data_IF_090416812683
#
_entry.id   IF_090416812683
#
_cell.length_a   1.000
_cell.length_b   1.000
_cell.length_c   1.000
_cell.angle_alpha   90.00
_cell.angle_beta   90.00
_cell.angle_gamma   90.00
#
_symmetry.space_group_name_H-M   'P 1'
#
loop_
_entity.id
_entity.type
_entity.pdbx_description
1 polymer ?
#
# COMPACT_ATOMS: atom_id res chain seq x y z
N UNK A 1 0.91 16.15 -11.82
CA UNK A 1 0.07 17.06 -10.76
C UNK A 1 0.86 16.58 -9.05
N UNK A 2 1.05 17.74 -8.68
CA UNK A 2 1.86 17.73 -6.77
C UNK A 2 1.12 17.19 -5.90
N UNK A 3 0.17 15.87 -5.79
CA UNK A 3 -0.53 15.57 -5.09
C UNK A 3 0.12 13.97 -4.78
N UNK A 4 0.65 13.76 -3.30
CA UNK A 4 1.25 13.22 -2.56
C UNK A 4 0.24 12.59 -1.90
N UNK A 5 0.06 11.03 -1.11
CA UNK A 5 -1.12 10.58 -0.36
C UNK A 5 -0.32 10.72 0.78
N UNK A 6 -0.70 11.32 1.55
CA UNK A 6 -0.55 11.56 3.41
C UNK A 6 0.00 10.30 4.46
N UNK A 7 0.44 10.35 5.28
CA UNK A 7 1.01 8.97 5.66
C UNK A 7 0.19 8.80 7.24
N UNK A 8 -0.66 9.78 7.52
CA UNK A 8 -1.80 9.89 8.65
C UNK A 8 -3.22 9.42 8.34
N UNK A 9 -3.41 8.62 7.32
CA UNK A 9 -4.96 8.62 6.44
C UNK A 9 -4.13 6.96 5.66
N UNK A 10 -5.29 5.95 5.28
CA UNK A 10 -5.03 4.64 4.67
C UNK A 10 -4.58 5.07 3.70
N UNK A 11 -3.63 4.46 2.84
CA UNK A 11 -3.31 4.58 1.66
C UNK A 11 -4.50 4.10 0.39
N UNK A 12 -5.69 2.92 1.26
CA UNK A 12 -6.58 2.43 0.57
C UNK A 12 -7.79 3.15 0.76
N UNK A 13 -7.89 3.89 1.36
CA UNK A 13 -8.91 4.91 1.46
C UNK A 13 -8.37 6.06 0.61
N UNK A 14 -7.40 6.68 0.56
CA UNK A 14 -7.17 7.92 -0.55
C UNK A 14 -6.96 7.08 -1.99
N UNK A 15 -6.59 5.78 -2.31
CA UNK A 15 -6.92 4.81 -3.63
C UNK A 15 -8.12 5.04 -4.03
N UNK A 16 -8.61 4.94 -3.11
CA UNK A 16 -10.52 4.60 -3.23
C UNK A 16 -10.96 6.55 -4.08
N UNK A 17 -10.47 7.02 -2.87
CA UNK A 17 -10.30 8.91 -3.11
C UNK A 17 -10.84 9.05 -4.74
N UNK A 18 -9.12 8.61 -5.52
CA UNK A 18 -8.39 8.98 -6.57
C UNK A 18 -9.12 7.98 -7.60
N UNK A 19 -9.59 6.64 -7.56
CA UNK A 19 -10.67 6.11 -8.64
C UNK A 19 -11.79 6.70 -8.85
N UNK A 20 -12.38 7.35 -7.75
CA UNK A 20 -13.80 7.58 -7.72
C UNK A 20 -13.40 8.90 -8.75
N UNK A 21 -12.37 10.12 -8.06
CA UNK A 21 -12.05 11.05 -9.06
C UNK A 21 -11.68 10.50 -10.75
N UNK A 22 -11.21 9.82 -11.02
CA UNK A 22 -11.01 9.18 -12.29
C UNK A 22 -12.25 8.88 -12.84
N UNK A 23 -13.48 7.85 -12.18
CA UNK A 23 -14.72 7.29 -12.38
C UNK A 23 -15.24 8.79 -13.25
N UNK A 24 -15.60 10.08 -12.13
CA UNK A 24 -15.97 10.85 -12.70
C UNK A 24 -15.37 11.93 -13.87
N UNK A 25 -13.91 11.56 -13.87
CA UNK A 25 -13.59 12.15 -15.25
C UNK A 25 -13.60 11.58 -16.52
N UNK A 26 -13.94 10.05 -16.34
CA UNK A 26 -14.05 9.45 -17.75
C UNK A 26 -15.57 9.38 -17.69
N UNK A 27 -16.16 9.97 -17.28
CA UNK A 27 -17.85 10.13 -17.16
C UNK A 27 -17.79 11.89 -17.61
N UNK A 28 -17.04 12.77 -18.00
CA UNK A 28 -16.86 13.78 -18.47
C UNK A 28 -15.84 13.39 -19.62
N UNK A 29 -16.07 12.56 -20.27
CA UNK A 29 -14.77 12.26 -21.87
C UNK A 29 -13.68 11.70 -21.46
N UNK A 30 -13.00 11.81 -20.37
CA UNK A 30 -11.72 12.37 -19.92
C UNK A 30 -10.94 10.90 -19.65
N UNK A 31 -10.91 10.10 -20.15
CA UNK A 31 -10.49 8.53 -20.17
C UNK A 31 -8.65 8.59 -19.93
N UNK A 32 -8.07 7.97 -18.89
CA UNK A 32 -6.92 7.67 -18.88
C UNK A 32 -6.64 5.78 -19.26
N UNK A 33 -5.62 5.64 -19.97
CA UNK A 33 -5.43 4.60 -20.12
C UNK A 33 -5.05 3.64 -18.26
N UNK A 34 -5.87 2.48 -18.06
CA UNK A 34 -5.60 1.58 -17.19
C UNK A 34 -4.24 1.61 -16.40
N UNK A 35 -3.25 1.05 -17.25
CA UNK A 35 -1.78 1.19 -17.02
C UNK A 35 -1.47 2.68 -16.44
N UNK A 36 -1.64 3.46 -16.64
CA UNK A 36 -1.17 5.10 -16.43
C UNK A 36 -2.03 5.18 -15.00
N UNK A 37 -3.11 5.10 -14.71
CA UNK A 37 -3.76 4.88 -13.79
C UNK A 37 -3.03 4.53 -12.66
N UNK A 38 -2.83 3.24 -12.75
CA UNK A 38 -2.20 2.21 -11.91
C UNK A 38 -0.72 3.05 -11.75
N UNK A 39 -0.13 3.31 -12.50
CA UNK A 39 1.35 3.61 -11.69
C UNK A 39 1.05 5.28 -11.20
N UNK A 40 -0.01 6.03 -12.16
CA UNK A 40 -0.04 7.06 -11.47
C UNK A 40 -0.06 7.32 -9.37
N UNK A 41 -1.11 6.40 -9.61
CA UNK A 41 -1.29 5.63 -7.70
C UNK A 41 -0.22 5.74 -7.11
N UNK A 42 0.37 4.76 -8.15
CA UNK A 42 1.94 4.09 -6.87
C UNK A 42 2.41 4.91 -6.77
N UNK A 43 3.04 6.15 -7.68
CA UNK A 43 3.89 7.12 -7.46
C UNK A 43 3.01 8.54 -6.56
N UNK A 44 2.41 7.81 -6.16
CA UNK A 44 1.41 9.19 -5.31
C UNK A 44 1.79 8.14 -3.69
N UNK A 45 1.90 7.28 -3.77
CA UNK A 45 2.12 6.64 -2.22
C UNK A 45 3.13 7.19 -1.23
N UNK A 46 2.48 7.44 -0.02
CA UNK A 46 3.61 7.58 1.10
C UNK A 46 4.85 7.41 1.07
N UNK A 47 5.71 8.30 1.96
CA UNK A 47 7.20 7.51 2.08
C UNK A 47 7.41 6.25 2.67
N UNK A 48 6.97 5.82 3.40
CA UNK A 48 6.39 4.47 3.82
C UNK A 48 6.16 3.69 3.46
N UNK A 49 5.30 3.48 2.17
CA UNK A 49 4.98 2.52 1.45
C UNK A 49 6.11 2.63 0.67
N UNK A 50 6.98 3.43 0.27
CA UNK A 50 8.16 2.85 -1.06
C UNK A 50 8.53 1.93 -1.42
N UNK A 51 8.83 0.81 -0.28
CA UNK A 51 9.12 -0.21 -0.89
C UNK A 51 8.51 -1.25 -1.87
N UNK A 52 6.90 -1.38 -1.26
CA UNK A 52 5.73 -2.15 -1.47
C UNK A 52 5.28 -1.32 -3.19
N UNK A 53 5.56 0.36 -2.97
CA UNK A 53 5.70 0.76 -4.43
C UNK A 53 6.72 0.12 -5.33
N UNK A 54 7.71 0.36 -5.24
CA UNK A 54 8.84 -0.80 -6.20
C UNK A 54 8.48 -2.06 -6.52
N UNK A 55 7.92 -2.78 -5.40
CA UNK A 55 7.46 -4.12 -5.63
C UNK A 55 6.47 -4.35 -6.91
N UNK A 56 5.35 -3.07 -6.59
CA UNK A 56 4.40 -2.93 -7.63
C UNK A 56 4.85 -2.38 -9.02
N UNK A 57 5.83 -1.78 -9.26
CA UNK A 57 6.61 -1.17 -10.49
C UNK A 57 7.12 -2.37 -11.19
N UNK A 58 7.91 -3.10 -10.63
CA UNK A 58 8.21 -4.52 -10.88
C UNK A 58 8.13 -5.55 -11.67
N UNK A 59 6.27 -5.21 -11.16
CA UNK A 59 5.28 -6.54 -11.91
C UNK A 59 4.75 -6.37 -13.49
N UNK A 60 4.99 -5.18 -13.99
CA UNK A 60 5.39 -4.56 -15.37
C UNK A 60 3.79 -3.88 -15.43
N UNK A 61 3.08 -4.01 -14.94
CA UNK A 61 1.51 -3.05 -15.03
C UNK A 61 0.77 -4.55 -15.77
N UNK A 62 1.14 -5.79 -14.84
CA UNK A 62 0.13 -6.65 -15.11
C UNK A 62 -1.24 -6.55 -14.14
N UNK A 63 -1.44 -4.98 -13.04
CA UNK A 63 -2.36 -5.24 -12.19
C UNK A 63 -3.17 -3.78 -13.27
N UNK A 64 -4.78 -4.92 -12.62
CA UNK A 64 -5.83 -3.63 -12.75
C UNK A 64 -5.66 -2.84 -12.03
N UNK A 65 -7.24 -1.85 -11.86
CA UNK A 65 -7.32 -0.56 -10.49
C UNK A 65 -7.83 -1.80 -9.12
N UNK A 66 -8.51 -3.04 -10.28
CA UNK A 66 -9.09 -3.58 -8.68
C UNK A 66 -8.16 -4.68 -8.54
N UNK A 67 -7.58 -4.92 -9.36
CA UNK A 67 -6.19 -5.87 -8.29
C UNK A 67 -5.30 -4.87 -7.45
N UNK A 68 -5.03 -3.76 -7.69
CA UNK A 68 -4.23 -2.01 -7.08
C UNK A 68 -4.99 -2.62 -6.12
N UNK A 69 -6.44 -2.18 -5.83
CA UNK A 69 -7.25 -1.94 -4.47
C UNK A 69 -6.93 -3.51 -3.47
N UNK A 70 -7.01 -4.15 -4.03
CA UNK A 70 -6.62 -5.30 -3.08
C UNK A 70 -5.50 -5.84 -2.55
N UNK A 71 -4.73 -5.96 -3.52
CA UNK A 71 -2.93 -5.78 -2.99
C UNK A 71 -2.71 -4.52 -1.78
N UNK A 72 -3.29 -3.38 -2.13
CA UNK A 72 -3.34 -2.32 -1.17
C UNK A 72 -3.58 -2.40 0.06
N UNK A 73 -5.27 -2.99 0.17
CA UNK A 73 -5.77 -3.48 1.44
C UNK A 73 -5.36 -4.70 1.75
N UNK A 74 -4.48 -5.47 1.51
CA UNK A 74 -3.80 -6.71 2.47
C UNK A 74 -2.20 -6.18 3.14
N UNK A 75 -1.99 -5.48 2.23
CA UNK A 75 -0.23 -5.00 2.82
C UNK A 75 -1.04 -3.69 3.74
N UNK A 76 -1.40 -3.43 4.11
CA UNK A 76 -2.24 -2.16 4.92
C UNK A 76 -2.60 -3.21 5.94
N UNK A 77 -3.54 -3.87 5.82
CA UNK A 77 -3.66 -4.96 7.06
C UNK A 77 -2.16 -5.65 7.66
N UNK A 78 -1.57 -6.38 6.80
CA UNK A 78 -0.46 -6.50 7.05
C UNK A 78 0.29 -5.76 7.97
N UNK A 79 1.01 -4.22 7.60
CA UNK A 79 1.47 -2.96 8.59
C UNK A 79 0.61 -2.88 9.85
N UNK A 80 -0.64 -3.19 9.73
CA UNK A 80 -1.18 -2.37 10.71
C UNK A 80 -1.06 -3.81 12.02
N UNK A 81 -0.70 -4.97 11.56
CA UNK A 81 -0.57 -6.63 12.24
C UNK A 81 1.00 -6.38 12.82
N UNK A 82 1.72 -6.17 12.35
CA UNK A 82 3.04 -5.93 12.61
C UNK A 82 3.46 -4.85 13.13
N UNK A 83 3.00 -3.71 13.23
CA UNK A 83 2.70 -2.52 14.43
C UNK A 83 1.89 -2.71 15.74
N UNK A 84 1.39 -3.90 16.01
CA UNK A 84 0.46 -4.24 17.18
C UNK A 84 1.64 -5.46 17.76
N UNK A 85 2.56 -5.60 17.40
CA UNK A 85 3.25 -6.61 17.98
C UNK A 85 4.88 -5.78 19.38
N UNK A 86 4.90 -6.10 19.94
CA UNK A 86 5.87 -5.91 20.82
C UNK A 86 6.32 -7.05 21.07
N UNK A 87 7.53 -7.55 20.13
CA UNK A 87 7.78 -8.86 20.40
C UNK A 87 9.11 -8.62 21.37
N UNK A 88 8.81 -8.83 22.82
CA UNK A 88 9.48 -9.16 23.93
C UNK A 88 10.06 -10.39 23.50
N UNK A 89 10.68 -11.00 23.11
CA UNK A 89 11.86 -12.13 23.24
C UNK A 89 12.79 -12.33 24.16
N UNK A 90 11.60 -12.44 25.36
CA UNK A 90 12.75 -12.77 26.67
C UNK A 90 13.55 -14.21 26.54
N UNK A 91 14.76 -13.39 26.19
CA UNK A 91 15.42 -15.37 26.38
C UNK A 91 15.20 -16.14 27.19
N UNK A 92 14.94 -17.34 27.56
CA UNK A 92 14.66 -18.22 28.75
C UNK A 92 16.43 -18.64 28.87
N UNK A 93 17.08 -18.04 29.70
CA UNK A 93 18.39 -18.70 30.08
C UNK A 93 17.84 -19.78 31.29
N UNK A 94 17.44 -21.39 31.22
CA UNK A 94 17.84 -22.26 32.35
C UNK A 94 18.98 -21.79 32.49
N UNK A 95 19.66 -22.05 34.45
CA UNK A 95 20.32 -22.35 34.91
C UNK A 95 20.37 -23.96 35.40
N UNK A 96 21.76 -24.11 34.91
CA UNK A 96 22.16 -25.83 35.21
C UNK A 96 22.05 -25.94 36.60
N UNK A 97 21.46 -26.85 37.07
CA UNK A 97 21.89 -26.99 38.38
C UNK A 97 22.70 -28.34 38.09
N UNK A 98 24.05 -27.34 38.80
CA UNK A 98 25.41 -28.64 39.26
C UNK A 98 24.66 -28.73 40.75
N UNK A 99 24.81 -29.81 41.12
CA UNK A 99 25.58 -30.55 42.13
C UNK A 99 25.17 -31.79 42.51
#
# INVERSE_FOLDING_TARGET
MRYQMVEDRSVAEQTHEIINLEHALADAEMEFPEKYLVMSIVDKFPKSWENFGMTLKHQKGRLSLNDLMIVISIEEEHRNQTNKMPVEHQPRANPIVGK
#
